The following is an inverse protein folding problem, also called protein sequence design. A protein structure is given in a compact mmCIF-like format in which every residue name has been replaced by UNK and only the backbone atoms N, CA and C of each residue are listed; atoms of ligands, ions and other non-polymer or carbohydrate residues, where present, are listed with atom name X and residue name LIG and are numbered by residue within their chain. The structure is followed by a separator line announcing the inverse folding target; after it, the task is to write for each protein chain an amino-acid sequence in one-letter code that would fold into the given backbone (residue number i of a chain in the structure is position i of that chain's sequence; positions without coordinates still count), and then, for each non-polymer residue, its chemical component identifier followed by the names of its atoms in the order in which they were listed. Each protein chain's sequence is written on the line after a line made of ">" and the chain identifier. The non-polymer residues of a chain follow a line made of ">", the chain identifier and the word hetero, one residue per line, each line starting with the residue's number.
data_IF_930618809002
#
_entry.id   IF_930618809002
#
_cell.length_a   1.000
_cell.length_b   1.000
_cell.length_c   1.000
_cell.angle_alpha   90.00
_cell.angle_beta   90.00
_cell.angle_gamma   90.00
#
_symmetry.space_group_name_H-M   'P 1'
#
loop_
_entity.id
_entity.type
_entity.pdbx_description
1 polymer ?
#
# COMPACT_ATOMS: atom_id res chain seq x y z
N UNK A 1 -22.14 3.17 1.28
CA UNK A 1 -21.31 3.71 -0.45
C UNK A 1 -20.71 2.47 -1.15
N UNK A 2 -20.78 2.33 -2.65
CA UNK A 2 -20.46 1.15 -3.53
C UNK A 2 -18.81 1.02 -3.47
N UNK A 3 -17.92 -0.13 -2.43
CA UNK A 3 -16.63 0.29 -2.76
C UNK A 3 -16.41 -1.25 -4.25
N UNK A 4 -15.05 -0.41 -4.99
CA UNK A 4 -14.57 -1.37 -5.75
C UNK A 4 -14.25 -2.71 -5.07
N UNK A 5 -13.80 -3.83 -6.63
CA UNK A 5 -13.26 -5.13 -5.78
C UNK A 5 -11.75 -4.84 -5.47
N UNK A 6 -11.41 -3.40 -5.52
CA UNK A 6 -9.57 -3.47 -5.40
C UNK A 6 -9.65 -2.77 -3.77
N UNK A 7 -10.99 -2.61 -3.00
CA UNK A 7 -10.82 -1.56 -2.23
C UNK A 7 -11.04 -0.08 -1.78
N UNK A 8 -10.71 0.33 -3.40
CA UNK A 8 -11.08 1.83 -3.48
C UNK A 8 -12.49 2.12 -2.98
N UNK A 9 -13.60 3.29 -2.60
CA UNK A 9 -14.27 4.04 -2.66
C UNK A 9 -15.15 4.42 -4.30
N UNK A 10 -15.89 4.19 -4.74
CA UNK A 10 -16.55 4.76 -5.94
C UNK A 10 -15.44 5.95 -6.30
N UNK A 11 -15.56 5.75 -7.65
CA UNK A 11 -14.50 6.85 -8.85
C UNK A 11 -13.21 7.22 -8.54
N UNK A 12 -12.57 6.50 -7.39
CA UNK A 12 -11.10 6.78 -6.91
C UNK A 12 -10.66 5.61 -7.43
N UNK A 13 -10.66 3.96 -7.90
CA UNK A 13 -9.96 3.04 -9.00
C UNK A 13 -10.28 3.50 -10.35
N UNK A 14 -9.28 3.92 -11.05
CA UNK A 14 -8.47 4.09 -12.44
C UNK A 14 -8.54 2.97 -13.24
N UNK A 15 -8.57 1.64 -12.26
CA UNK A 15 -8.99 0.88 -13.39
C UNK A 15 -11.10 0.47 -13.58
N UNK A 16 -11.73 0.46 -12.06
CA UNK A 16 -12.83 0.06 -12.30
C UNK A 16 -13.36 1.28 -12.96
N UNK A 17 -12.73 2.27 -13.04
CA UNK A 17 -13.33 4.02 -13.35
C UNK A 17 -12.58 5.18 -14.07
N UNK A 18 -12.17 4.00 -15.63
CA UNK A 18 -11.18 5.30 -16.06
C UNK A 18 -11.63 6.37 -16.43
N UNK A 19 -10.87 7.55 -15.91
CA UNK A 19 -10.87 8.57 -16.61
C UNK A 19 -10.76 9.03 -17.60
N UNK A 20 -11.84 9.46 -18.52
CA UNK A 20 -12.36 9.93 -19.88
C UNK A 20 -11.19 11.17 -20.19
N UNK A 21 -10.10 11.26 -21.14
CA UNK A 21 -9.53 11.92 -21.43
C UNK A 21 -10.46 13.11 -21.72
N UNK A 22 -10.17 14.69 -21.11
CA UNK A 22 -10.67 15.66 -21.87
C UNK A 22 -10.55 15.59 -23.11
N UNK A 23 -11.81 16.29 -23.58
CA UNK A 23 -11.77 16.52 -25.06
C UNK A 23 -10.74 17.40 -25.52
N UNK A 24 -9.64 17.11 -26.69
CA UNK A 24 -8.62 18.00 -27.25
C UNK A 24 -9.28 19.55 -27.56
N UNK A 25 -8.75 20.80 -27.08
CA UNK A 25 -9.12 22.27 -27.27
C UNK A 25 -9.15 22.51 -28.36
N UNK A 26 -10.16 22.18 -28.94
CA UNK A 26 -10.66 22.75 -30.47
C UNK A 26 -10.07 24.21 -30.80
N UNK A 27 -8.77 23.88 -31.89
CA UNK A 27 -8.15 25.01 -32.61
C UNK A 27 -9.13 26.35 -33.10
N UNK A 28 -8.89 27.73 -32.22
CA UNK A 28 -9.50 28.77 -32.80
C UNK A 28 -8.55 29.33 -34.00
N UNK A 29 -9.66 29.58 -34.93
CA UNK A 29 -9.09 30.39 -36.33
C UNK A 29 -8.39 31.70 -35.92
N UNK A 30 -7.10 31.90 -36.68
CA UNK A 30 -6.17 32.73 -36.36
C UNK A 30 -7.05 34.34 -37.22
N UNK A 31 -6.71 35.43 -36.25
CA UNK A 31 -7.22 36.95 -37.36
C UNK A 31 -5.75 37.21 -37.52
N UNK A 32 -5.43 38.11 -38.79
CA UNK A 32 -3.96 38.66 -38.87
C UNK A 32 -3.97 40.21 -37.95
N UNK A 33 -2.81 40.53 -38.01
CA UNK A 33 -2.32 41.98 -37.61
C UNK A 33 -2.83 43.05 -37.47
N UNK A 34 -2.75 44.34 -36.90
CA UNK A 34 -1.38 44.65 -36.14
C UNK A 34 -1.35 45.87 -34.74
N UNK A 35 -0.55 45.80 -33.96
CA UNK A 35 -0.06 47.41 -33.09
C UNK A 35 0.21 47.27 -31.64
N UNK A 36 1.54 47.77 -31.45
CA UNK A 36 2.35 47.83 -30.43
C UNK A 36 1.51 48.43 -29.30
N UNK A 37 1.72 47.79 -27.80
CA UNK A 37 2.60 48.60 -26.48
C UNK A 37 2.75 48.02 -25.34
N UNK A 38 4.07 47.81 -24.48
CA UNK A 38 4.29 48.27 -23.43
C UNK A 38 4.05 46.60 -22.86
N UNK A 39 4.82 45.58 -23.37
CA UNK A 39 4.89 44.20 -22.37
C UNK A 39 4.84 44.28 -20.85
N UNK A 40 3.72 43.89 -19.96
CA UNK A 40 3.97 43.71 -18.53
C UNK A 40 4.48 41.85 -19.05
N UNK A 41 5.68 41.33 -18.46
CA UNK A 41 5.86 40.04 -18.45
C UNK A 41 4.93 39.34 -18.18
N UNK A 42 4.78 38.58 -18.53
CA UNK A 42 3.82 37.57 -18.28
C UNK A 42 4.37 36.51 -17.08
N UNK A 43 3.92 36.35 -16.06
CA UNK A 43 4.13 35.27 -15.45
C UNK A 43 3.79 34.10 -15.48
N UNK A 44 4.65 33.25 -15.90
CA UNK A 44 4.67 32.05 -15.89
C UNK A 44 3.40 31.46 -14.85
N UNK A 45 2.02 31.24 -15.20
CA UNK A 45 1.83 30.07 -13.74
C UNK A 45 2.18 29.31 -14.54
N UNK A 46 2.68 28.37 -13.17
CA UNK A 46 2.81 26.82 -13.44
C UNK A 46 1.36 26.40 -13.43
N UNK A 47 1.30 25.27 -14.56
CA UNK A 47 0.05 24.58 -14.39
C UNK A 47 0.06 23.81 -12.87
N UNK A 48 -1.50 24.25 -11.92
CA UNK A 48 -1.11 24.27 -10.92
C UNK A 48 -1.31 21.79 -11.33
N UNK A 49 -0.88 21.97 -10.29
CA UNK A 49 -0.73 20.16 -10.29
C UNK A 49 -1.68 20.33 -9.32
N UNK A 50 -3.04 19.27 -10.01
CA UNK A 50 -4.29 18.88 -9.52
C UNK A 50 -3.91 18.38 -7.78
N UNK A 51 -4.60 19.17 -7.45
CA UNK A 51 -4.51 18.82 -5.45
C UNK A 51 -4.96 17.28 -5.43
N UNK A 52 -4.43 16.95 -4.29
CA UNK A 52 -4.89 15.89 -3.84
C UNK A 52 -6.67 16.51 -4.01
N UNK A 53 -7.13 15.14 -3.70
CA UNK A 53 -8.85 14.78 -3.53
C UNK A 53 -8.90 15.13 -2.29
N UNK A 54 -9.98 15.97 -1.69
CA UNK A 54 -10.52 16.51 -0.73
C UNK A 54 -10.91 15.15 0.20
N UNK A 55 -11.33 14.46 -0.98
CA UNK A 55 -11.31 12.65 -0.32
C UNK A 55 -10.66 12.07 0.48
N UNK A 56 -9.33 12.03 -0.07
CA UNK A 56 -7.79 11.54 0.30
C UNK A 56 -7.90 11.67 1.55
N UNK A 57 -7.77 11.01 2.37
CA UNK A 57 -7.53 10.93 4.06
C UNK A 57 -6.86 9.37 4.47
N UNK A 58 -6.45 9.10 5.64
CA UNK A 58 -6.20 7.90 5.74
C UNK A 58 -7.33 7.19 6.70
N UNK A 59 -8.12 7.66 7.07
CA UNK A 59 -9.64 7.13 7.58
C UNK A 59 -10.53 6.60 6.72
N UNK A 60 -11.07 5.09 6.71
CA UNK A 60 -11.61 4.62 5.52
C UNK A 60 -11.05 4.00 4.74
N UNK A 61 -9.74 4.29 4.56
CA UNK A 61 -8.59 3.35 3.92
C UNK A 61 -8.38 2.30 4.22
N UNK A 62 -8.00 1.43 3.52
CA UNK A 62 -7.84 0.05 3.72
C UNK A 62 -5.93 0.38 3.69
N UNK A 63 -5.03 -0.52 4.26
CA UNK A 63 -3.73 -0.81 4.48
C UNK A 63 -3.73 -2.71 3.94
N UNK A 64 -2.59 -2.65 3.73
CA UNK A 64 -2.15 -4.27 2.63
C UNK A 64 -1.34 -4.48 3.24
N UNK A 65 -1.19 -6.35 4.08
CA UNK A 65 0.25 -6.84 4.59
C UNK A 65 -0.02 -8.24 3.38
N UNK A 66 1.25 -8.16 3.03
CA UNK A 66 1.64 -9.26 2.47
C UNK A 66 2.28 -10.52 3.29
N UNK A 67 1.81 -11.36 2.93
CA UNK A 67 3.06 -12.45 4.06
C UNK A 67 2.60 -13.96 3.17
N UNK A 68 3.38 -14.85 3.45
CA UNK A 68 3.24 -16.00 2.76
C UNK A 68 2.15 -16.97 3.40
N UNK A 69 1.44 -18.27 2.88
CA UNK A 69 0.71 -18.75 3.24
C UNK A 69 0.74 -19.95 4.48
N UNK A 70 1.97 -20.30 4.34
CA UNK A 70 2.76 -20.69 5.67
C UNK A 70 2.88 -20.22 6.99
N UNK A 71 3.36 -18.62 6.59
CA UNK A 71 3.29 -17.60 7.84
C UNK A 71 2.04 -17.50 8.16
N UNK A 72 0.83 -17.04 7.43
CA UNK A 72 -0.08 -17.23 7.44
C UNK A 72 -0.81 -18.09 8.72
N UNK A 73 -0.57 -19.75 8.30
CA UNK A 73 -1.22 -20.75 9.40
C UNK A 73 -0.51 -20.07 10.82
N UNK A 74 0.59 -20.05 11.14
CA UNK A 74 1.22 -19.16 12.61
C UNK A 74 0.14 -18.35 12.83
N UNK A 75 0.06 -17.68 11.99
CA UNK A 75 -0.61 -16.21 12.13
C UNK A 75 -2.27 -16.47 12.69
N UNK A 76 -2.50 -17.42 12.40
CA UNK A 76 -3.82 -17.60 12.22
C UNK A 76 -4.07 -18.39 13.61
N UNK A 77 -2.89 -19.23 14.29
CA UNK A 77 -2.94 -20.06 15.51
C UNK A 77 -2.46 -18.86 16.53
N UNK A 78 -1.79 -17.55 16.21
CA UNK A 78 -1.47 -16.98 17.39
C UNK A 78 -2.53 -15.52 17.28
N UNK A 79 -3.38 -15.82 15.99
CA UNK A 79 -4.89 -14.71 16.15
C UNK A 79 -4.36 -13.51 16.13
N UNK A 80 -3.27 -12.72 15.60
CA UNK A 80 -2.95 -11.26 15.53
C UNK A 80 -1.38 -11.67 14.82
N UNK A 81 -1.25 -10.25 13.53
CA UNK A 81 0.45 -9.79 13.27
C UNK A 81 0.65 -9.19 14.47
N UNK A 82 2.37 -9.83 14.25
CA UNK A 82 3.06 -9.25 15.34
C UNK A 82 4.28 -8.81 14.95
N UNK A 83 4.69 -7.48 15.42
CA UNK A 83 6.00 -6.75 15.24
C UNK A 83 7.05 -8.00 15.78
N UNK A 84 8.08 -7.85 14.55
CA UNK A 84 9.30 -8.70 15.29
C UNK A 84 9.10 -9.94 15.07
N UNK A 85 8.01 -10.76 14.84
CA UNK A 85 7.25 -12.37 14.78
C UNK A 85 8.43 -13.16 13.98
N UNK A 86 9.08 -13.88 14.08
CA UNK A 86 10.18 -14.91 13.34
C UNK A 86 8.46 -15.35 12.02
N UNK A 87 8.87 -15.47 10.92
CA UNK A 87 7.58 -15.71 10.05
C UNK A 87 8.31 -16.99 9.32
N UNK A 88 7.49 -18.50 9.16
CA UNK A 88 8.17 -19.79 8.93
C UNK A 88 8.34 -19.27 7.27
N UNK A 89 8.36 -18.87 6.65
CA UNK A 89 8.90 -18.08 5.22
C UNK A 89 9.57 -16.33 5.40
N UNK A 90 10.48 -16.10 5.94
CA UNK A 90 11.04 -14.80 6.10
C UNK A 90 11.53 -14.35 4.38
N UNK A 91 10.83 -13.25 4.33
CA UNK A 91 11.25 -12.39 2.87
C UNK A 91 12.21 -11.77 3.03
N UNK A 92 12.22 -10.88 4.00
CA UNK A 92 13.03 -10.05 3.99
C UNK A 92 14.70 -10.44 4.14
N UNK A 93 15.43 -9.79 3.48
CA UNK A 93 16.78 -10.05 3.82
C UNK A 93 17.60 -9.67 5.54
N UNK A 94 18.56 -10.27 5.84
CA UNK A 94 18.83 -9.90 7.49
C UNK A 94 19.50 -8.19 7.60
N UNK A 95 20.17 -7.98 6.36
CA UNK A 95 20.33 -6.53 6.18
C UNK A 95 19.44 -5.36 5.89
N UNK A 96 18.13 -6.25 5.23
CA UNK A 96 16.96 -5.24 5.78
C UNK A 96 16.27 -5.22 6.67
N UNK A 97 16.29 -6.56 7.77
CA UNK A 97 15.85 -6.24 9.38
C UNK A 97 16.70 -5.67 10.33
N UNK A 98 17.80 -5.48 9.61
CA UNK A 98 18.62 -4.78 10.78
C UNK A 98 18.42 -2.83 10.44
N UNK A 99 18.16 -2.46 8.82
CA UNK A 99 17.72 -1.18 8.80
C UNK A 99 16.82 -0.95 9.65
N UNK A 100 15.73 -1.84 9.31
CA UNK A 100 14.46 -2.02 10.51
C UNK A 100 13.97 -1.96 11.87
N UNK A 101 15.02 -2.64 12.25
CA UNK A 101 15.92 -2.40 13.32
C UNK A 101 16.67 -1.16 13.93
N UNK A 102 17.22 -0.35 13.03
CA UNK A 102 18.31 0.52 13.54
C UNK A 102 17.41 2.10 13.26
N UNK A 103 16.22 1.78 12.26
CA UNK A 103 15.49 3.27 11.34
C UNK A 103 14.70 3.25 12.88
N UNK A 104 14.42 4.34 13.07
CA UNK A 104 13.29 4.96 14.33
C UNK A 104 11.91 5.94 13.73
N UNK A 105 11.03 5.79 14.15
CA UNK A 105 9.84 6.53 14.02
C UNK A 105 9.91 8.14 14.96
N UNK A 106 9.52 9.02 15.24
CA UNK A 106 9.73 10.31 15.58
C UNK A 106 9.47 9.96 16.85
N UNK A 107 8.59 9.02 17.72
CA UNK A 107 8.83 8.59 19.03
C UNK A 107 9.89 7.86 19.87
N UNK A 108 11.10 7.81 18.95
CA UNK A 108 12.63 7.14 19.22
C UNK A 108 12.19 5.92 19.08
N UNK A 109 10.84 4.84 19.24
CA UNK A 109 10.90 3.47 18.44
C UNK A 109 11.50 3.17 17.23
N UNK A 110 12.07 2.18 17.40
CA UNK A 110 12.28 0.98 16.40
C UNK A 110 11.25 0.85 15.11
N UNK A 111 11.63 0.88 13.88
CA UNK A 111 10.81 0.45 12.67
C UNK A 111 10.27 -0.54 12.98
N UNK A 112 11.29 -1.78 13.56
CA UNK A 112 10.52 -3.28 13.61
C UNK A 112 9.93 -3.81 15.09
N UNK A 113 9.69 -2.91 15.44
CA UNK A 113 8.42 -2.36 16.57
C UNK A 113 7.31 -2.36 16.41
N UNK A 114 7.00 -2.31 14.62
CA UNK A 114 5.50 -2.09 14.18
C UNK A 114 5.42 -3.03 13.64
N UNK A 115 3.92 -3.49 13.16
CA UNK A 115 3.53 -4.11 12.35
C UNK A 115 3.25 -3.12 10.81
N UNK A 116 4.04 -3.40 10.08
CA UNK A 116 4.22 -2.82 8.99
C UNK A 116 2.85 -3.30 7.65
N UNK A 117 2.51 -2.24 7.06
CA UNK A 117 1.15 -2.20 6.32
C UNK A 117 1.58 -1.52 4.56
N UNK A 118 1.62 -1.99 3.89
CA UNK A 118 1.55 -1.05 2.61
C UNK A 118 0.07 -0.13 2.16
N UNK A 119 0.66 0.90 2.34
CA UNK A 119 -0.85 1.88 1.78
C UNK A 119 -1.52 1.15 0.74
N UNK A 120 -0.25 0.98 -0.59
CA UNK A 120 -1.15 0.53 -1.85
C UNK A 120 -0.87 -1.31 -2.02
N UNK A 121 -2.05 -1.40 -2.59
CA UNK A 121 -2.52 -3.18 -2.52
C UNK A 121 -1.76 -3.25 -3.60
N UNK A 122 -1.22 -2.71 -4.47
CA UNK A 122 0.32 -2.89 -5.15
C UNK A 122 1.24 -2.21 -5.36
N UNK A 123 1.93 -2.17 -3.94
CA UNK A 123 3.13 -1.91 -3.67
C UNK A 123 4.35 -2.30 -4.44
N UNK A 124 5.51 -1.08 -4.48
CA UNK A 124 6.58 -1.61 -5.06
C UNK A 124 7.30 -2.94 -4.79
N UNK A 125 7.07 -3.06 -2.86
CA UNK A 125 7.62 -4.52 -2.58
C UNK A 125 7.08 -5.60 -2.70
N UNK A 126 5.82 -5.77 -2.68
CA UNK A 126 4.64 -6.84 -3.87
C UNK A 126 5.11 -6.92 -5.64
N UNK A 127 5.28 -5.78 -6.08
CA UNK A 127 5.75 -5.91 -7.23
C UNK A 127 7.04 -6.55 -7.95
N UNK A 128 8.14 -6.40 -6.96
CA UNK A 128 9.60 -7.29 -6.79
C UNK A 128 9.49 -8.66 -5.90
N UNK A 129 8.59 -8.51 -5.78
CA UNK A 129 8.44 -9.93 -4.65
C UNK A 129 7.74 -11.02 -6.26
N UNK A 130 6.73 -10.36 -6.71
CA UNK A 130 6.29 -11.28 -7.89
C UNK A 130 6.64 -11.22 -9.07
N UNK A 131 7.87 -10.54 -9.10
CA UNK A 131 9.17 -10.10 -10.24
C UNK A 131 9.88 -11.28 -10.06
N UNK A 132 10.08 -11.63 -8.96
CA UNK A 132 11.44 -12.89 -8.59
C UNK A 132 12.15 -12.25 -7.69
N UNK A 133 11.83 -12.07 -7.23
CA UNK A 133 13.01 -10.44 -5.66
C UNK A 133 14.28 -10.65 -5.68
N UNK A 134 14.42 -10.18 -6.72
CA UNK A 134 16.09 -10.26 -7.15
C UNK A 134 16.84 -9.21 -6.42
N UNK A 135 16.30 -8.04 -5.76
CA UNK A 135 16.44 -6.98 -5.07
C UNK A 135 17.70 -7.45 -3.65
N UNK A 136 18.68 -6.64 -3.11
CA UNK A 136 19.34 -6.94 -2.28
C UNK A 136 18.82 -7.02 -0.60
N UNK A 137 17.57 -6.40 -0.90
CA UNK A 137 16.15 -6.19 0.05
C UNK A 137 15.75 -7.78 0.53
N UNK A 138 15.75 -8.94 -0.29
CA UNK A 138 14.78 -10.10 -0.80
C UNK A 138 15.71 -10.99 0.24
N UNK A 139 15.11 -12.14 0.79
CA UNK A 139 15.96 -13.49 1.33
C UNK A 139 16.10 -14.23 -0.06
N UNK A 140 16.79 -15.08 0.04
CA UNK A 140 16.79 -16.58 -0.66
C UNK A 140 15.60 -17.11 -0.56
N UNK A 141 14.71 -17.24 0.29
CA UNK A 141 13.00 -17.90 0.63
C UNK A 141 12.54 -17.00 -0.34
N UNK A 142 12.60 -15.60 -0.05
CA UNK A 142 11.81 -15.08 -1.10
C UNK A 142 11.56 -15.19 -2.91
N UNK A 143 13.20 -15.11 -3.39
CA UNK A 143 13.63 -15.78 -4.55
C UNK A 143 13.04 -16.84 -4.90
N UNK A 144 13.05 -17.84 -3.44
CA UNK A 144 12.64 -19.12 -4.24
C UNK A 144 10.97 -19.76 -4.11
N UNK A 145 10.28 -18.56 -2.99
CA UNK A 145 8.79 -18.93 -3.35
C UNK A 145 8.37 -18.38 -4.35
N UNK A 146 7.41 -19.06 -4.27
CA UNK A 146 5.67 -18.84 -5.57
C UNK A 146 4.88 -17.97 -5.51
N UNK A 147 4.73 -16.52 -6.74
CA UNK A 147 4.43 -15.41 -5.88
C UNK A 147 2.42 -15.80 -5.50
N UNK A 148 2.06 -17.03 -6.10
CA UNK A 148 0.73 -17.37 -5.71
C UNK A 148 0.40 -18.18 -4.57
N UNK A 149 1.62 -18.19 -3.84
CA UNK A 149 1.57 -18.70 -2.23
C UNK A 149 1.61 -18.00 -1.53
N UNK A 150 1.41 -16.71 -1.53
CA UNK A 150 1.39 -15.32 -0.74
C UNK A 150 -0.20 -15.03 -0.76
N UNK A 151 -0.86 -14.08 0.14
CA UNK A 151 -1.90 -13.64 0.73
C UNK A 151 -2.07 -12.11 0.93
N UNK A 152 -2.00 -11.44 0.24
CA UNK A 152 -2.53 -10.08 1.10
C UNK A 152 -4.12 -9.84 1.92
N UNK A 153 -3.14 -9.54 3.15
CA UNK A 153 -4.41 -9.04 4.00
C UNK A 153 -4.65 -7.47 3.80
N UNK A 154 -5.98 -7.45 3.83
CA UNK A 154 -6.64 -6.02 3.87
C UNK A 154 -6.94 -5.27 5.06
N UNK A 155 -6.65 -4.49 5.58
CA UNK A 155 -7.08 -3.98 6.87
C UNK A 155 -7.92 -2.76 6.99
N UNK A 156 -8.62 -2.22 7.24
CA UNK A 156 -8.79 -0.52 7.52
C UNK A 156 -8.21 0.28 8.52
N UNK A 157 -8.25 1.18 7.88
CA UNK A 157 -7.09 1.82 9.00
C UNK A 157 -7.55 2.05 10.28
N UNK A 158 -8.80 2.32 10.39
CA UNK A 158 -9.83 2.58 11.80
C UNK A 158 -9.83 1.93 12.13
N UNK A 159 -9.47 0.41 12.19
CA UNK A 159 -9.22 -1.13 13.05
C UNK A 159 -8.01 -0.72 13.82
N UNK A 160 -6.44 -0.35 13.24
CA UNK A 160 -5.14 -0.33 13.85
C UNK A 160 -4.96 0.32 14.86
N UNK A 161 -6.36 1.31 15.32
CA UNK A 161 -6.05 2.19 16.77
C UNK A 161 -5.13 3.33 16.33
N UNK A 162 -5.04 4.51 17.45
CA UNK A 162 -4.58 5.97 17.09
C UNK A 162 -3.02 6.23 17.03
N UNK A 163 -2.09 4.68 17.36
CA UNK A 163 -0.84 4.61 17.19
C UNK A 163 -0.37 3.48 16.11
N UNK A 164 -0.55 4.73 15.25
CA UNK A 164 -0.15 4.61 14.10
C UNK A 164 0.95 5.64 13.64
N UNK A 165 1.37 5.10 12.57
CA UNK A 165 2.77 6.32 11.93
C UNK A 165 2.94 5.92 10.50
N UNK A 166 2.34 7.26 9.76
CA UNK A 166 2.75 7.34 8.49
C UNK A 166 3.94 7.07 7.96
N UNK A 167 4.58 6.62 7.16
CA UNK A 167 5.53 6.77 6.23
C UNK A 167 5.56 7.24 5.08
N UNK A 168 6.50 8.22 4.15
CA UNK A 168 5.73 8.68 2.89
C UNK A 168 6.59 7.93 1.70
N UNK A 169 7.41 6.83 2.36
CA UNK A 169 8.27 5.61 1.76
C UNK A 169 8.66 4.41 2.62
N UNK A 170 9.65 3.43 2.01
CA UNK A 170 10.36 2.43 2.38
C UNK A 170 10.63 3.18 4.33
N UNK A 171 10.19 2.53 5.15
CA UNK A 171 10.22 3.22 6.51
C UNK A 171 11.97 2.92 7.08
N UNK A 172 12.30 1.86 6.12
CA UNK A 172 14.14 1.61 6.81
C UNK A 172 15.18 2.62 6.02
N UNK A 173 14.59 3.55 4.93
CA UNK A 173 15.10 4.80 4.13
C UNK A 173 15.53 5.72 4.48
N UNK A 174 17.01 6.07 4.50
CA UNK A 174 17.02 6.80 5.39
C UNK A 174 16.34 8.70 4.86
N UNK A 175 15.79 8.76 3.29
CA UNK A 175 15.33 9.89 2.69
C UNK A 175 13.34 9.77 3.57
N UNK A 176 13.20 8.90 4.03
CA UNK A 176 11.70 8.73 5.04
C UNK A 176 10.86 9.43 5.62
N UNK A 177 9.84 10.42 5.41
CA UNK A 177 9.79 10.87 6.55
C UNK A 177 8.46 10.57 6.63
N UNK A 178 8.21 10.68 8.74
CA UNK A 178 7.25 10.20 9.37
C UNK A 178 6.36 11.43 9.63
N UNK A 179 5.00 10.57 9.65
CA UNK A 179 4.20 11.52 10.39
C UNK A 179 3.44 10.78 11.14
N UNK A 180 3.20 10.85 12.89
CA UNK A 180 2.50 9.86 13.46
C UNK A 180 1.07 10.33 13.82
N UNK A 181 -0.19 9.56 14.38
CA UNK A 181 -1.31 9.67 14.53
C UNK A 181 -1.67 9.75 12.85
N UNK A 182 -3.11 9.55 12.75
CA UNK A 182 -3.69 9.10 11.13
C UNK A 182 -4.42 11.00 10.70
N UNK A 183 -4.17 11.84 11.76
CA UNK A 183 -4.35 13.52 11.50
C UNK A 183 -3.07 14.36 10.52
N UNK A 184 -2.14 13.77 11.24
CA UNK A 184 -0.36 14.31 10.61
C UNK A 184 -0.66 13.30 9.66
N UNK A 185 -0.54 12.16 9.50
CA UNK A 185 -0.85 11.19 8.57
C UNK A 185 -1.10 11.48 7.17
N UNK A 186 -2.43 11.49 7.54
CA UNK A 186 -3.70 11.74 5.78
C UNK A 186 -2.97 13.44 5.73
N UNK A 187 -2.51 14.35 6.63
CA UNK A 187 -1.91 15.53 5.50
C UNK A 187 -1.00 15.18 4.86
N UNK A 188 0.13 14.04 5.29
CA UNK A 188 1.06 13.76 4.89
C UNK A 188 0.63 12.79 3.51
N UNK A 189 0.12 11.86 3.15
CA UNK A 189 -0.54 11.61 2.37
C UNK A 189 -0.98 12.01 1.22
N UNK A 190 -1.61 13.76 1.73
CA UNK A 190 -2.05 14.30 0.73
C UNK A 190 -0.93 15.04 -0.02
N UNK A 191 0.21 15.50 1.07
CA UNK A 191 1.69 16.12 0.24
C UNK A 191 2.07 15.36 -0.84
N UNK A 192 2.03 13.64 -0.37
CA UNK A 192 2.90 12.27 -1.20
C UNK A 192 2.58 12.67 -2.83
N UNK A 193 0.84 12.41 -2.48
CA UNK A 193 -0.10 12.73 -3.97
C UNK A 193 0.48 13.81 -4.85
N UNK A 194 1.48 14.66 -5.00
CA UNK A 194 1.48 15.18 -5.93
C UNK A 194 2.77 14.61 -6.64
N UNK A 195 3.48 14.03 -5.89
CA UNK A 195 4.40 13.58 -6.12
C UNK A 195 4.23 11.90 -6.68
N UNK A 196 4.08 11.77 -6.20
CA UNK A 196 3.84 9.91 -6.03
C UNK A 196 1.93 9.51 -5.48
N UNK A 197 1.19 9.87 -6.69
CA UNK A 197 -0.50 9.29 -6.56
C UNK A 197 -0.95 7.83 -5.93
N UNK A 198 0.28 7.03 -6.76
CA UNK A 198 0.06 5.51 -6.37
C UNK A 198 0.41 4.87 -5.04
N UNK A 199 1.63 5.75 -4.20
CA UNK A 199 1.57 5.95 -3.24
C UNK A 199 2.17 4.38 -2.66
N UNK A 200 3.44 3.58 -3.92
CA UNK A 200 3.89 2.69 -4.13
C UNK A 200 4.77 1.95 -2.79
N UNK A 201 5.10 2.98 -2.16
CA UNK A 201 6.47 2.85 -1.61
C UNK A 201 5.86 3.38 0.19
N UNK A 202 4.95 4.08 0.43
CA UNK A 202 4.68 4.23 1.40
C UNK A 202 3.90 3.53 2.38
N UNK A 203 4.20 3.45 3.76
CA UNK A 203 3.66 2.40 4.88
C UNK A 203 2.82 2.97 5.87
N UNK A 204 2.45 2.53 6.65
CA UNK A 204 1.39 2.69 7.72
C UNK A 204 2.19 1.55 8.46
N UNK A 205 2.63 2.25 9.71
CA UNK A 205 3.14 1.75 10.57
C UNK A 205 2.27 1.31 12.24
N UNK A 206 1.46 0.25 12.27
CA UNK A 206 0.79 -0.26 13.79
C UNK A 206 1.56 -0.81 15.22
N UNK A 207 1.74 -0.20 15.86
CA UNK A 207 2.68 -0.25 17.30
C UNK A 207 2.09 -1.27 17.58
N UNK A 208 1.11 -1.90 17.50
CA UNK A 208 0.40 -3.07 18.69
C UNK A 208 0.15 -4.48 18.31
N UNK A 209 0.10 -5.60 18.54
CA UNK A 209 -0.69 -6.53 17.81
C UNK A 209 -1.74 -6.54 16.81
N UNK A 210 -1.65 -6.44 15.97
CA UNK A 210 -2.80 -6.41 15.04
C UNK A 210 -3.93 -7.97 14.94
N UNK A 211 -5.20 -7.22 15.37
CA UNK A 211 -5.56 -8.31 15.92
C UNK A 211 -6.09 -9.39 14.31
N UNK A 212 -6.50 -10.54 14.12
CA UNK A 212 -6.94 -11.36 12.62
C UNK A 212 -8.05 -10.47 12.56
N UNK A 213 -8.72 -10.35 13.51
CA UNK A 213 -10.39 -9.82 13.29
C UNK A 213 -10.27 -8.34 12.84
N UNK A 214 -9.44 -7.82 12.88
CA UNK A 214 -9.52 -6.52 11.84
C UNK A 214 -9.66 -6.68 10.69
N UNK A 215 -8.90 -8.06 10.11
CA UNK A 215 -8.42 -8.23 8.62
C UNK A 215 -9.81 -8.09 8.34
N UNK A 216 -10.27 -7.12 7.38
CA UNK A 216 -11.62 -7.10 6.32
C UNK A 216 -11.75 -7.94 5.09
N UNK A 217 -10.43 -8.09 5.02
CA UNK A 217 -10.68 -9.06 3.46
C UNK A 217 -8.93 -9.69 3.00
N UNK A 218 -9.31 -11.31 2.32
CA UNK A 218 -8.12 -11.69 1.93
C UNK A 218 -7.81 -11.53 0.52
N UNK A 219 -7.34 -11.44 0.13
CA UNK A 219 -6.93 -11.62 -1.56
C UNK A 219 -6.30 -12.91 -1.96
N UNK A 220 -6.20 -13.65 -2.77
CA UNK A 220 -5.66 -14.95 -2.96
C UNK A 220 -5.70 -14.86 -4.43
N UNK A 221 -4.57 -15.58 -4.87
CA UNK A 221 -4.34 -16.18 -6.41
C UNK A 221 -5.36 -16.94 -6.61
N UNK A 222 -6.10 -17.86 -6.31
CA UNK A 222 -7.05 -19.05 -6.83
C UNK A 222 -7.43 -19.53 -6.23
N UNK A 223 -8.59 -20.55 -6.67
CA UNK A 223 -9.47 -21.30 -5.42
C UNK A 223 -9.11 -22.13 -4.03
N UNK A 224 -7.78 -22.61 -5.07
CA UNK A 224 -6.89 -23.98 -4.00
C UNK A 224 -6.28 -23.28 -2.82
N UNK A 225 -5.96 -21.74 -2.77
CA UNK A 225 -5.41 -21.00 -2.00
C UNK A 225 -6.64 -20.42 -0.93
N UNK A 226 -7.49 -19.68 -1.71
CA UNK A 226 -8.57 -19.91 -0.91
C UNK A 226 -8.86 -20.95 0.10
N UNK A 227 -9.52 -21.74 -0.52
CA UNK A 227 -9.78 -23.43 0.20
C UNK A 227 -8.52 -23.29 1.67
N UNK A 228 -7.18 -23.31 1.22
CA UNK A 228 -6.20 -23.83 2.42
C UNK A 228 -6.73 -22.26 3.40
N UNK A 229 -7.26 -20.87 2.86
CA UNK A 229 -7.02 -20.09 3.90
C UNK A 229 -8.15 -20.18 4.79
N UNK A 230 -9.08 -20.96 4.15
CA UNK A 230 -10.26 -21.28 5.14
C UNK A 230 -10.50 -22.49 5.94
N UNK A 231 -9.49 -23.36 5.57
CA UNK A 231 -9.06 -24.68 6.66
C UNK A 231 -8.24 -23.95 7.91
N UNK A 232 -6.89 -22.98 7.47
CA UNK A 232 -6.40 -22.32 8.60
C UNK A 232 -7.18 -21.88 9.38
N UNK A 233 -8.08 -20.81 9.23
CA UNK A 233 -8.96 -20.20 10.05
C UNK A 233 -10.02 -21.19 10.89
N UNK A 234 -10.51 -21.95 10.04
CA UNK A 234 -10.82 -23.27 11.04
C UNK A 234 -10.65 -23.83 11.89
N UNK A 235 -9.11 -24.64 11.50
CA UNK A 235 -8.21 -24.96 12.35
C UNK A 235 -8.14 -24.24 13.70
N UNK A 236 -7.70 -22.68 13.56
CA UNK A 236 -7.33 -21.77 14.68
C UNK A 236 -8.80 -21.56 15.23
N UNK A 237 -9.72 -22.03 14.94
CA UNK A 237 -11.02 -21.55 15.93
C UNK A 237 -11.84 -20.22 15.26
N UNK A 238 -11.13 -19.70 14.43
CA UNK A 238 -11.34 -18.17 13.65
C UNK A 238 -12.45 -18.26 12.68
N UNK A 239 -13.26 -17.49 12.97
CA UNK A 239 -13.98 -16.92 11.31
C UNK A 239 -13.35 -15.93 10.28
N UNK A 240 -12.84 -16.46 9.04
CA UNK A 240 -12.38 -16.01 8.22
C UNK A 240 -13.28 -14.74 7.41
N UNK A 241 -12.26 -13.79 7.04
CA UNK A 241 -12.51 -12.51 6.56
C UNK A 241 -13.33 -13.19 5.34
N UNK A 242 -13.97 -12.30 4.40
CA UNK A 242 -13.96 -11.56 2.86
C UNK A 242 -12.80 -12.24 2.44
N UNK A 243 -12.62 -13.54 1.93
CA UNK A 243 -11.54 -13.90 0.77
C UNK A 243 -11.96 -13.92 -0.72
N UNK A 244 -11.18 -12.64 -1.29
CA UNK A 244 -11.37 -12.90 -2.93
C UNK A 244 -10.68 -13.61 -3.57
N UNK A 245 -10.56 -14.28 -4.58
CA UNK A 245 -10.14 -14.61 -5.67
C UNK A 245 -9.70 -13.88 -6.64
N UNK A 246 -8.68 -13.29 -6.94
CA UNK A 246 -8.03 -12.38 -7.52
C UNK A 246 -6.54 -12.33 -8.44
N UNK A 247 -6.77 -13.37 -9.15
CA UNK A 247 -5.62 -13.63 -10.10
C UNK A 247 -4.53 -12.60 -10.56
N UNK A 248 -5.13 -11.15 -11.20
CA UNK A 248 -4.56 -10.62 -11.66
C UNK A 248 -2.95 -9.78 -10.37
N UNK A 249 -3.54 -9.62 -9.58
CA UNK A 249 -2.88 -8.36 -8.23
C UNK A 249 -1.96 -10.37 -7.86
N UNK A 250 -1.84 -11.44 -8.63
CA UNK A 250 -0.74 -12.31 -8.49
C UNK A 250 0.22 -12.56 -10.02
N UNK A 251 -0.20 -12.12 -11.10
CA UNK A 251 0.57 -12.18 -12.17
C UNK A 251 1.82 -11.13 -12.09
N UNK A 252 2.88 -11.49 -12.73
CA UNK A 252 3.90 -10.75 -12.79
C UNK A 252 3.10 -9.40 -13.94
N UNK A 253 3.97 -8.43 -14.18
CA UNK A 253 3.81 -7.58 -15.71
C UNK A 253 4.07 -8.14 -16.75
N UNK A 254 3.22 -8.53 -17.73
CA UNK A 254 4.21 -8.93 -18.77
C UNK A 254 4.33 -7.35 -19.55
N UNK A 255 5.96 -7.37 -19.65
CA UNK A 255 6.26 -6.18 -20.81
C UNK A 255 5.95 -6.81 -22.25
#
# INVERSE_FOLDING_TARGET
>A
MAECIHGFDEGLCDVCFPRTPAPAPKAAPRPAATRTSTGRAPTLRTPAASGAPASLKLPGRRVHHVTHIRTLESIALDGELRAGAEPDVDVSSATTRELRETATVPDGRSVASFVSFAISPDSTRWQELREGAEGAHWSDAARTAKHTDFVILAVPVDALGDDVVFADGDAAAVATRFSAGVEAGTQALRRLHATDPDFRDAELLAAGPVPLSAVAAITVANERVRDRVRELFTDAGLTPPRIAVYPPAFTAAID
#
